data_IF_490043648285
#
_entry.id   IF_490043648285
#
_cell.length_a   1.000
_cell.length_b   1.000
_cell.length_c   1.000
_cell.angle_alpha   90.00
_cell.angle_beta   90.00
_cell.angle_gamma   90.00
#
_symmetry.space_group_name_H-M   'P 1'
#
loop_
_entity.id
_entity.type
_entity.pdbx_description
1 polymer ?
#
# COMPACT_ATOMS: atom_id res chain seq x y z
N UNK A 1 -10.62 2.22 26.31
CA UNK A 1 -10.80 1.84 25.31
C UNK A 1 -10.76 0.26 25.13
N UNK A 2 -11.37 -0.17 23.69
CA UNK A 2 -12.00 -1.78 23.92
C UNK A 2 -10.64 -2.28 23.17
N UNK A 3 -10.35 -3.45 24.18
CA UNK A 3 -9.08 -4.25 23.25
C UNK A 3 -9.28 -4.33 21.88
N UNK A 4 -10.05 -4.78 21.00
CA UNK A 4 -10.58 -4.79 19.80
C UNK A 4 -10.03 -3.09 19.12
N UNK A 5 -10.56 -2.09 19.56
CA UNK A 5 -9.54 -1.06 19.17
C UNK A 5 -8.57 -0.76 19.15
N UNK A 6 -7.79 -1.09 20.31
CA UNK A 6 -6.33 -1.28 20.64
C UNK A 6 -5.54 -2.28 19.37
N UNK A 7 -6.05 -3.18 19.33
CA UNK A 7 -5.66 -3.86 18.12
C UNK A 7 -5.91 -3.21 16.74
N UNK A 8 -7.09 -2.97 16.09
CA UNK A 8 -7.25 -2.31 14.95
C UNK A 8 -6.00 -0.74 15.13
N UNK A 9 -6.13 -0.26 16.09
CA UNK A 9 -4.72 0.79 16.10
C UNK A 9 -3.62 0.53 15.71
N UNK A 10 -3.16 -0.72 16.17
CA UNK A 10 -1.86 -0.98 16.18
C UNK A 10 -1.93 -2.05 14.57
N UNK A 11 -2.83 -2.51 14.21
CA UNK A 11 -2.82 -2.85 12.96
C UNK A 11 -2.66 -2.06 11.56
N UNK A 12 -3.24 -0.26 12.36
CA UNK A 12 -3.07 0.61 11.11
C UNK A 12 -1.85 1.60 11.16
N UNK A 13 -0.83 0.73 12.39
CA UNK A 13 0.01 1.72 12.99
C UNK A 13 1.29 0.97 11.91
N UNK A 14 1.11 -0.26 12.13
CA UNK A 14 1.59 -1.52 11.48
C UNK A 14 1.99 -1.19 9.72
N UNK A 15 1.11 -1.09 9.15
CA UNK A 15 0.72 -0.67 8.01
C UNK A 15 1.63 0.39 7.46
N UNK A 16 1.52 1.95 8.41
CA UNK A 16 1.79 2.91 8.14
C UNK A 16 3.10 2.72 8.06
N UNK A 17 3.97 1.95 9.13
CA UNK A 17 4.93 1.60 9.61
C UNK A 17 5.73 0.22 8.28
N UNK A 18 5.13 -0.43 7.35
CA UNK A 18 5.51 -0.63 5.98
C UNK A 18 5.23 0.04 4.84
N UNK A 19 4.79 0.72 4.66
CA UNK A 19 4.49 1.71 3.82
C UNK A 19 6.05 2.28 3.39
N UNK A 20 6.49 1.61 2.07
CA UNK A 20 7.50 1.79 1.38
C UNK A 20 8.04 3.35 0.84
N UNK A 21 9.49 3.53 0.87
CA UNK A 21 9.39 4.80 0.43
C UNK A 21 9.80 4.84 -1.03
N UNK A 22 9.96 3.48 -1.87
CA UNK A 22 9.89 3.22 -3.04
C UNK A 22 9.46 3.65 -4.22
N UNK A 23 8.25 4.42 -3.55
CA UNK A 23 6.61 5.23 -4.13
C UNK A 23 6.85 6.12 -3.91
N UNK A 24 7.81 7.10 -3.41
CA UNK A 24 7.71 8.57 -3.46
C UNK A 24 7.23 9.34 -4.72
N UNK A 25 5.96 9.02 -5.80
CA UNK A 25 5.11 9.83 -6.02
C UNK A 25 4.06 10.12 -5.71
N UNK A 26 3.58 11.57 -5.77
CA UNK A 26 2.05 11.64 -5.44
C UNK A 26 1.02 10.91 -5.99
N UNK A 27 1.39 10.25 -6.05
CA UNK A 27 0.23 9.03 -5.98
C UNK A 27 0.10 8.09 -5.27
N UNK A 28 1.07 8.05 -4.11
CA UNK A 28 1.26 7.36 -2.76
C UNK A 28 0.76 7.59 -1.40
N UNK A 29 0.36 9.16 -1.31
CA UNK A 29 -0.22 9.70 -0.86
C UNK A 29 -1.61 9.94 -0.68
N UNK A 30 -2.27 9.09 -1.84
CA UNK A 30 -3.72 8.61 -2.30
C UNK A 30 -4.05 7.32 -1.68
N UNK A 31 -2.96 6.06 -1.80
CA UNK A 31 -2.72 4.72 -1.82
C UNK A 31 -2.84 4.75 -0.30
N UNK A 32 -2.51 5.55 0.73
CA UNK A 32 -2.40 5.10 2.10
C UNK A 32 -3.72 5.90 2.30
N UNK A 33 -4.04 6.90 1.79
CA UNK A 33 -5.29 7.90 2.18
C UNK A 33 -6.37 6.79 1.86
N UNK A 34 -6.44 6.60 0.99
CA UNK A 34 -7.43 5.07 0.62
C UNK A 34 -7.16 4.41 1.40
N UNK A 35 -5.68 3.54 1.60
CA UNK A 35 -6.11 2.57 2.24
C UNK A 35 -6.45 2.79 4.41
N UNK A 36 -6.17 3.93 4.76
CA UNK A 36 -7.12 4.51 5.80
C UNK A 36 -8.16 4.92 5.88
N UNK A 37 -8.81 5.10 4.83
CA UNK A 37 -10.23 4.85 4.53
C UNK A 37 -10.94 3.98 4.31
N UNK A 38 -10.63 2.94 3.79
CA UNK A 38 -10.94 1.88 3.72
C UNK A 38 -10.96 0.99 5.04
N UNK A 39 -9.98 1.13 5.68
CA UNK A 39 -10.15 0.88 6.67
C UNK A 39 -10.93 1.18 7.95
N UNK A 40 -10.93 2.40 8.02
CA UNK A 40 -11.99 2.58 8.90
C UNK A 40 -13.43 2.67 8.46
N UNK A 41 -13.69 3.04 7.24
CA UNK A 41 -15.22 2.00 6.81
C UNK A 41 -15.40 1.25 6.94
N UNK A 42 -14.18 -0.07 6.72
CA UNK A 42 -14.82 -1.96 6.94
C UNK A 42 -15.21 -2.12 8.19
N UNK A 43 -13.76 -1.11 9.19
CA UNK A 43 -14.85 -1.68 10.63
C UNK A 43 -15.69 -0.94 11.22
N UNK A 44 -16.52 -0.11 10.27
CA UNK A 44 -17.11 0.85 10.99
C UNK A 44 -16.85 1.98 11.89
N UNK A 45 -15.38 2.70 11.65
CA UNK A 45 -15.10 3.35 12.52
C UNK A 45 -15.21 4.82 12.23
N UNK A 46 -15.50 5.74 12.68
CA UNK A 46 -16.52 7.04 12.85
C UNK A 46 -14.37 7.82 13.10
N UNK A 47 -13.94 8.60 11.37
CA UNK A 47 -12.72 9.11 11.31
C UNK A 47 -12.24 9.98 12.90
N UNK A 48 -13.72 10.78 13.03
CA UNK A 48 -13.71 11.80 13.96
C UNK A 48 -13.07 11.17 15.37
N UNK A 49 -13.97 10.01 15.64
CA UNK A 49 -13.95 9.57 17.29
C UNK A 49 -12.88 8.88 17.31
N UNK A 50 -12.01 8.22 15.83
CA UNK A 50 -10.50 7.67 16.00
C UNK A 50 -9.58 9.14 16.30
N UNK A 51 -9.63 9.85 15.52
CA UNK A 51 -8.73 10.99 16.01
C UNK A 51 -9.07 11.88 17.18
N UNK A 52 -9.99 11.77 18.12
CA UNK A 52 -9.88 12.24 18.88
C UNK A 52 -9.64 11.49 20.35
N UNK A 53 -9.37 10.22 19.98
CA UNK A 53 -8.86 9.18 21.03
C UNK A 53 -7.67 9.47 21.03
N UNK A 54 -7.02 9.17 19.77
CA UNK A 54 -5.52 9.51 19.10
C UNK A 54 -5.21 10.47 19.63
N UNK A 55 -5.67 11.44 19.98
CA UNK A 55 -5.62 13.08 20.41
C UNK A 55 -5.73 12.84 21.91
N UNK A 56 -6.28 12.34 22.35
CA UNK A 56 -6.90 12.60 23.88
C UNK A 56 -5.66 12.81 24.81
N UNK A 57 -4.35 12.27 24.98
CA UNK A 57 -4.02 12.95 25.80
C UNK A 57 -1.87 12.91 25.06
N UNK A 58 -1.08 13.07 25.74
CA UNK A 58 0.19 13.38 25.43
C UNK A 58 0.87 12.17 25.14
N UNK A 59 0.53 11.30 25.82
CA UNK A 59 0.82 9.74 25.80
C UNK A 59 0.61 9.25 24.48
N UNK A 60 -0.92 9.25 24.38
CA UNK A 60 -1.54 8.96 22.59
C UNK A 60 -0.96 9.11 21.63
N UNK A 61 -0.60 10.58 21.77
CA UNK A 61 0.03 11.29 20.83
C UNK A 61 1.34 10.92 20.57
N UNK A 62 2.09 10.61 21.72
CA UNK A 62 3.48 10.24 21.72
C UNK A 62 3.55 8.89 20.67
N UNK A 63 2.42 7.80 21.43
CA UNK A 63 2.88 6.48 20.86
C UNK A 63 2.06 6.52 19.52
N UNK A 64 0.94 7.03 18.92
CA UNK A 64 0.28 7.54 17.55
C UNK A 64 1.04 8.37 16.80
N UNK A 65 2.63 9.55 17.03
CA UNK A 65 2.57 10.36 16.49
C UNK A 65 2.70 10.09 14.43
N UNK A 66 3.24 9.29 13.99
CA UNK A 66 2.45 8.92 12.86
C UNK A 66 1.85 9.20 12.52
N UNK A 67 0.71 8.28 13.27
CA UNK A 67 -1.19 8.00 12.48
C UNK A 67 -1.53 9.85 13.25
N UNK A 68 -1.09 10.30 14.05
CA UNK A 68 -1.96 11.77 14.02
C UNK A 68 -1.15 12.75 13.59
N UNK A 69 0.21 12.57 13.22
CA UNK A 69 0.57 13.54 11.96
C UNK A 69 -0.08 13.28 10.57
N UNK A 70 -0.59 11.86 10.46
CA UNK A 70 -0.82 11.49 8.97
C UNK A 70 -2.38 12.04 8.80
N UNK A 71 -2.86 12.52 9.89
CA UNK A 71 -4.52 12.59 10.17
C UNK A 71 -4.52 14.27 9.87
N UNK A 72 -3.41 14.58 10.69
CA UNK A 72 -3.90 16.26 10.21
C UNK A 72 -2.82 16.70 9.00
N UNK A 73 -2.46 15.78 8.46
CA UNK A 73 -1.92 15.95 6.74
C UNK A 73 -3.05 16.09 6.11
N UNK A 74 -3.88 15.07 5.91
CA UNK A 74 -4.96 14.29 4.80
C UNK A 74 -6.58 14.88 5.52
N UNK A 75 -6.20 15.49 6.66
CA UNK A 75 -7.61 15.98 6.90
C UNK A 75 -8.40 14.85 7.46
N UNK A 76 -8.08 13.75 7.73
CA UNK A 76 -9.17 12.32 8.33
C UNK A 76 -9.65 13.11 9.93
N UNK A 77 -10.58 13.18 10.07
CA UNK A 77 -11.50 13.22 11.11
C UNK A 77 -11.13 14.74 11.80
N UNK A 78 -10.26 15.46 11.21
CA UNK A 78 -9.76 16.82 11.72
C UNK A 78 -9.56 17.88 10.25
N UNK A 79 -9.66 19.25 10.29
CA UNK A 79 -9.20 20.01 9.12
C UNK A 79 -7.73 19.49 9.03
N UNK A 80 -7.44 19.91 7.88
CA UNK A 80 -6.12 20.25 7.50
C UNK A 80 -5.01 20.74 8.37
N UNK A 81 -3.88 20.90 8.74
CA UNK A 81 -3.22 21.38 9.33
C UNK A 81 -1.38 20.42 9.18
N UNK A 82 -1.29 21.27 8.12
CA UNK A 82 0.45 20.32 8.03
C UNK A 82 1.42 21.21 8.38
N UNK A 83 1.26 22.32 9.22
CA UNK A 83 2.39 23.04 10.69
C UNK A 83 2.01 21.97 11.61
N UNK A 84 1.02 21.78 12.24
CA UNK A 84 1.02 21.24 13.41
C UNK A 84 1.37 19.23 12.88
N UNK A 85 0.98 19.03 11.93
CA UNK A 85 1.64 17.66 11.24
C UNK A 85 3.16 17.72 11.32
N UNK A 86 3.61 18.61 10.73
CA UNK A 86 5.50 18.86 10.84
C UNK A 86 5.64 18.64 12.16
N UNK A 87 5.02 19.42 13.30
CA UNK A 87 5.85 19.66 14.55
C UNK A 87 5.75 17.91 15.50
N UNK A 88 4.19 17.27 15.46
CA UNK A 88 4.23 16.32 15.86
C UNK A 88 5.60 15.20 15.36
N UNK A 89 5.69 14.72 13.91
CA UNK A 89 6.64 14.41 13.16
C UNK A 89 8.07 14.93 13.58
N UNK A 90 8.25 15.95 14.04
CA UNK A 90 9.62 16.55 14.30
C UNK A 90 9.86 16.07 15.58
N UNK A 91 8.99 16.47 16.67
CA UNK A 91 9.26 16.27 17.97
C UNK A 91 9.26 14.71 17.87
N UNK A 92 8.49 13.76 17.62
CA UNK A 92 8.71 12.33 17.27
C UNK A 92 10.08 12.29 16.71
N UNK A 93 10.50 12.78 16.20
CA UNK A 93 12.49 12.41 15.48
C UNK A 93 13.61 12.90 17.08
N UNK A 94 12.84 14.13 17.41
CA UNK A 94 13.85 14.93 18.47
C UNK A 94 13.72 13.84 19.67
N UNK A 95 12.47 12.97 20.34
CA UNK A 95 12.38 12.63 21.17
C UNK A 95 13.10 10.95 21.19
N UNK A 96 13.54 10.48 20.18
CA UNK A 96 13.85 9.59 19.98
C UNK A 96 15.88 9.59 20.07
N UNK A 97 16.01 10.46 19.16
CA UNK A 97 17.02 10.80 19.01
C UNK A 97 17.75 10.63 20.66
N UNK A 98 17.34 11.24 21.95
CA UNK A 98 17.61 11.50 22.96
C UNK A 98 17.72 10.08 23.99
N UNK A 99 16.44 9.34 23.65
CA UNK A 99 16.66 7.90 23.61
C UNK A 99 17.89 6.96 23.46
N UNK A 100 18.40 6.99 21.89
CA UNK A 100 19.37 5.96 21.23
C UNK A 100 20.61 5.93 22.36
N UNK A 101 20.88 7.07 23.20
CA UNK A 101 21.52 7.34 24.67
C UNK A 101 21.58 6.47 25.48
N UNK A 102 20.43 5.86 25.61
CA UNK A 102 20.23 5.02 26.97
C UNK A 102 19.40 3.72 26.56
N UNK A 103 20.58 2.59 26.53
CA UNK A 103 19.79 1.23 25.85
C UNK A 103 18.28 0.69 26.49
N UNK A 104 17.45 0.73 25.14
CA UNK A 104 16.53 -0.38 25.65
C UNK A 104 16.08 -0.83 24.16
N UNK A 105 15.75 -2.38 23.73
CA UNK A 105 15.80 -2.62 22.67
C UNK A 105 14.36 -2.79 21.54
N UNK A 106 14.22 -2.64 20.66
CA UNK A 106 13.55 -3.42 19.66
C UNK A 106 12.22 -2.33 18.87
N UNK A 107 11.62 -1.92 19.46
CA UNK A 107 10.45 -0.86 19.64
C UNK A 107 10.47 0.24 18.87
N UNK A 108 11.51 0.98 19.70
CA UNK A 108 11.96 2.51 19.17
C UNK A 108 12.34 2.46 18.18
N UNK A 109 13.39 1.88 17.44
CA UNK A 109 13.88 2.27 16.19
C UNK A 109 13.37 1.84 15.24
N UNK A 110 11.65 1.31 15.00
CA UNK A 110 10.63 1.31 14.17
C UNK A 110 10.22 2.70 14.40
N UNK A 111 10.14 3.34 15.31
CA UNK A 111 9.49 4.73 15.11
C UNK A 111 10.16 5.95 14.19
N UNK A 112 11.03 5.84 14.69
CA UNK A 112 12.22 6.71 14.50
C UNK A 112 12.35 6.28 12.79
N UNK A 113 12.28 5.44 11.98
CA UNK A 113 12.55 5.26 10.71
C UNK A 113 10.89 6.18 9.87
N UNK A 114 10.08 6.30 10.79
CA UNK A 114 8.79 6.59 9.98
C UNK A 114 8.17 8.16 10.16
N UNK A 115 8.61 8.88 11.66
CA UNK A 115 8.89 10.26 11.82
C UNK A 115 9.41 10.71 10.75
N UNK A 116 11.15 10.30 10.82
CA UNK A 116 11.85 10.56 9.47
C UNK A 116 11.73 10.93 8.48
N UNK A 117 10.62 9.39 7.56
CA UNK A 117 10.17 9.42 6.45
C UNK A 117 8.72 10.59 6.20
N UNK A 118 8.53 10.93 6.65
CA UNK A 118 7.12 11.67 6.88
C UNK A 118 8.31 13.30 6.39
N UNK A 119 8.82 13.31 7.63
CA UNK A 119 9.59 14.90 7.47
C UNK A 119 10.29 14.85 5.87
N UNK A 120 10.37 13.48 5.39
CA UNK A 120 11.25 13.75 4.01
C UNK A 120 10.14 14.18 3.08
N UNK A 121 8.84 13.44 3.49
CA UNK A 121 7.80 14.09 2.15
C UNK A 121 7.56 14.94 2.19
N UNK A 122 7.05 15.85 3.77
CA UNK A 122 6.93 17.60 3.90
C UNK A 122 8.33 18.17 3.22
N UNK A 123 9.77 17.90 2.94
CA UNK A 123 10.41 18.65 2.42
C UNK A 123 10.41 18.35 1.08
N UNK A 124 9.68 18.72 0.25
CA UNK A 124 9.97 18.38 -2.10
C UNK A 124 11.35 18.65 -2.02
N UNK A 125 11.95 19.56 -1.15
CA UNK A 125 13.33 19.93 -1.84
C UNK A 125 14.60 19.64 -1.03
N UNK A 126 14.46 18.25 -0.69
CA UNK A 126 15.32 17.66 0.46
C UNK A 126 15.88 16.98 -0.75
N UNK A 127 17.02 16.77 -1.66
CA UNK A 127 17.81 16.07 -2.44
C UNK A 127 19.30 16.61 -1.64
N UNK A 128 19.26 17.86 -1.68
CA UNK A 128 20.87 18.65 -1.00
C UNK A 128 20.93 18.08 0.39
N UNK A 129 19.82 17.73 0.78
CA UNK A 129 20.15 17.47 2.55
C UNK A 129 20.61 15.94 2.68
N UNK A 130 19.86 14.92 2.00
CA UNK A 130 20.02 13.26 1.72
C UNK A 130 21.02 13.08 0.72
N UNK A 131 21.14 13.65 0.12
CA UNK A 131 22.85 13.85 -0.32
C UNK A 131 24.02 14.35 0.58
N UNK A 132 23.93 15.07 1.03
CA UNK A 132 24.86 15.07 2.43
C UNK A 132 24.74 14.14 3.22
N UNK A 133 23.89 13.64 3.66
CA UNK A 133 23.67 12.99 4.83
C UNK A 133 24.13 11.30 4.19
N UNK A 134 23.64 11.01 2.89
CA UNK A 134 24.38 9.80 2.03
C UNK A 134 25.63 9.91 2.49
N UNK A 135 26.63 10.86 2.19
CA UNK A 135 27.75 11.10 1.63
C UNK A 135 28.51 11.25 3.34
N UNK A 136 27.78 11.27 4.44
CA UNK A 136 27.95 10.96 5.89
C UNK A 136 27.87 9.73 6.44
N UNK A 137 27.21 8.62 5.22
CA UNK A 137 27.41 7.11 5.73
C UNK A 137 25.87 7.11 6.34
N UNK A 138 25.00 7.91 6.02
CA UNK A 138 23.85 7.21 6.54
C UNK A 138 22.68 6.62 5.72
N UNK A 139 22.65 5.28 5.94
CA UNK A 139 21.86 4.23 4.55
C UNK A 139 20.41 4.13 4.09
N UNK A 140 19.74 5.52 4.78
CA UNK A 140 18.52 5.58 4.85
C UNK A 140 18.69 6.45 3.15
N UNK A 141 19.31 7.71 3.98
CA UNK A 141 19.51 8.62 2.30
C UNK A 141 20.24 7.67 1.55
N UNK A 142 21.51 7.01 1.93
CA UNK A 142 22.05 6.05 0.70
C UNK A 142 21.26 5.77 -0.30
N UNK A 143 20.43 5.23 0.49
CA UNK A 143 18.83 4.30 -0.20
C UNK A 143 18.21 5.70 -1.38
N UNK A 144 17.75 6.05 -0.46
CA UNK A 144 17.02 7.58 -1.68
C UNK A 144 18.01 8.58 -2.50
N UNK A 145 19.38 8.28 -2.43
CA UNK A 145 20.13 8.94 -3.60
C UNK A 145 20.08 7.74 -4.65
N UNK A 146 20.68 6.35 -4.31
CA UNK A 146 20.31 5.36 -5.28
C UNK A 146 18.34 5.79 -5.91
N UNK A 147 17.68 5.72 -5.24
CA UNK A 147 16.71 5.91 -5.92
C UNK A 147 16.58 7.15 -6.82
N UNK A 148 16.69 8.18 -6.74
CA UNK A 148 17.11 9.60 -7.69
C UNK A 148 17.47 9.29 -8.64
N UNK A 149 18.92 8.56 -8.52
CA UNK A 149 20.14 7.99 -9.42
C UNK A 149 19.19 7.26 -10.29
N UNK A 150 18.37 6.37 -9.68
CA UNK A 150 17.66 5.32 -10.56
C UNK A 150 16.83 5.83 -11.77
N UNK A 151 15.91 6.42 -11.24
CA UNK A 151 14.62 7.44 -11.53
C UNK A 151 14.64 8.63 -12.49
N UNK A 152 15.84 8.92 -12.46
CA UNK A 152 16.52 10.43 -12.81
C UNK A 152 15.97 11.42 -11.85
N UNK A 153 15.16 11.60 -11.16
CA UNK A 153 14.75 12.28 -10.25
C UNK A 153 15.76 13.25 -9.52
N UNK A 154 15.19 14.71 -9.74
CA UNK A 154 16.40 16.04 -9.04
C UNK A 154 17.49 15.45 -9.66
N UNK A 155 18.05 14.71 -10.70
CA UNK A 155 19.52 14.98 -11.48
C UNK A 155 18.94 13.83 -12.14
N UNK A 156 19.98 13.96 -13.79
CA UNK A 156 20.06 12.80 -14.20
C UNK A 156 20.00 11.23 -14.16
N UNK A 157 19.35 10.77 -14.89
CA UNK A 157 19.71 9.32 -14.63
C UNK A 157 20.98 8.48 -14.43
N UNK A 158 21.26 7.53 -13.54
CA UNK A 158 22.46 7.30 -13.55
C UNK A 158 22.57 5.44 -12.75
N UNK A 159 22.70 4.53 -13.43
CA UNK A 159 22.14 3.15 -13.40
C UNK A 159 23.78 2.79 -12.67
N UNK A 160 24.84 3.10 -12.40
CA UNK A 160 26.08 2.60 -12.30
C UNK A 160 25.85 3.32 -10.73
N UNK A 161 25.80 4.82 -10.71
CA UNK A 161 25.91 5.77 -9.33
C UNK A 161 24.20 4.91 -8.40
N UNK A 162 23.47 4.78 -8.90
CA UNK A 162 22.40 4.03 -8.39
C UNK A 162 22.44 2.87 -7.95
N UNK A 163 23.17 1.59 -8.68
CA UNK A 163 23.50 0.55 -7.67
C UNK A 163 25.00 0.65 -6.78
N UNK A 164 25.92 1.80 -6.57
CA UNK A 164 27.02 2.12 -5.82
C UNK A 164 26.32 2.32 -4.50
N UNK A 165 25.11 3.18 -4.72
CA UNK A 165 24.89 4.17 -3.39
C UNK A 165 23.76 3.11 -2.78
N UNK A 166 22.95 2.06 -3.68
CA UNK A 166 22.62 1.12 -3.07
C UNK A 166 23.50 -0.12 -2.37
N UNK A 167 24.56 -0.05 -3.14
CA UNK A 167 25.71 -1.46 -2.14
C UNK A 167 26.05 -0.41 -0.78
N UNK A 168 26.26 0.52 -0.91
CA UNK A 168 26.96 1.37 0.12
C UNK A 168 25.57 1.39 1.32
N UNK A 169 24.00 1.38 0.74
CA UNK A 169 23.24 1.56 1.89
C UNK A 169 23.04 0.37 2.66
N UNK A 170 23.21 -0.78 1.64
CA UNK A 170 22.83 -1.90 1.80
C UNK A 170 24.10 -3.06 2.74
N UNK A 171 25.53 -2.22 2.62
CA UNK A 171 26.57 -2.58 3.77
C UNK A 171 25.89 -1.97 5.11
N UNK A 172 25.11 -0.57 4.78
CA UNK A 172 25.02 0.16 6.01
C UNK A 172 24.03 -0.61 7.16
N UNK A 173 23.52 -1.92 6.60
CA UNK A 173 22.39 -2.10 7.12
C UNK A 173 20.77 -2.36 6.57
N UNK A 174 20.69 -1.22 5.51
CA UNK A 174 19.48 -1.10 5.10
C UNK A 174 19.09 -2.29 3.90
N UNK A 175 17.63 -2.92 4.80
CA UNK A 175 17.16 -4.51 4.04
C UNK A 175 16.67 -4.09 3.10
N UNK A 176 16.05 -2.53 2.41
CA UNK A 176 15.36 -2.67 1.42
C UNK A 176 16.48 -1.98 0.01
N UNK A 177 17.56 -1.86 0.20
CA UNK A 177 19.03 -1.53 -0.51
C UNK A 177 19.58 -3.03 -0.92
N UNK A 178 19.69 -3.81 0.26
CA UNK A 178 20.10 -5.20 0.11
C UNK A 178 19.15 -5.87 -1.00
N UNK A 179 17.54 -5.75 -0.84
CA UNK A 179 16.68 -6.28 -1.50
C UNK A 179 16.58 -6.15 -2.65
N UNK A 180 16.84 -4.52 -3.10
CA UNK A 180 17.30 -4.32 -4.60
C UNK A 180 18.60 -4.74 -5.41
N UNK A 181 19.41 -4.71 -4.64
CA UNK A 181 20.59 -5.44 -5.10
C UNK A 181 20.39 -6.80 -5.65
N UNK A 182 20.42 -7.90 -4.44
CA UNK A 182 19.47 -8.95 -4.88
C UNK A 182 18.41 -8.83 -6.21
N UNK A 183 17.48 -8.24 -6.12
CA UNK A 183 17.12 -8.77 -7.68
C UNK A 183 17.53 -8.29 -8.94
N UNK A 184 18.49 -7.29 -8.62
CA UNK A 184 19.91 -7.23 -9.47
C UNK A 184 20.72 -8.08 -9.98
N UNK A 185 21.26 -8.82 -9.14
CA UNK A 185 22.05 -10.12 -9.49
C UNK A 185 21.12 -10.97 -9.93
N UNK A 186 19.92 -11.40 -9.39
CA UNK A 186 19.32 -12.38 -9.91
C UNK A 186 18.60 -12.21 -11.26
N UNK A 187 18.83 -10.80 -12.22
CA UNK A 187 18.24 -10.42 -13.00
C UNK A 187 19.55 -10.23 -14.40
N UNK A 188 20.53 -9.87 -13.87
CA UNK A 188 21.50 -9.47 -14.64
C UNK A 188 21.35 -8.24 -15.53
N UNK A 189 21.60 -7.44 -15.12
CA UNK A 189 21.04 -6.15 -16.24
C UNK A 189 21.94 -5.86 -16.73
N UNK A 190 21.61 -5.64 -18.17
CA UNK A 190 22.43 -4.41 -18.91
C UNK A 190 21.79 -2.72 -19.15
N UNK A 191 22.53 -1.79 -19.08
CA UNK A 191 21.91 -0.92 -19.31
C UNK A 191 22.25 -0.27 -20.85
N UNK A 192 21.45 0.75 -21.21
CA UNK A 192 21.42 1.40 -22.44
C UNK A 192 23.07 2.20 -22.40
N UNK A 193 23.76 2.98 -21.28
CA UNK A 193 24.35 3.26 -21.38
C UNK A 193 26.04 2.12 -21.60
N UNK A 194 26.10 1.37 -20.94
CA UNK A 194 26.79 0.25 -21.60
C UNK A 194 27.13 -0.52 -20.23
N UNK A 195 26.65 -0.49 -18.93
CA UNK A 195 26.51 -0.55 -18.01
C UNK A 195 26.15 -1.72 -17.52
N UNK A 196 26.49 -2.69 -16.90
CA UNK A 196 26.32 -3.99 -17.15
C UNK A 196 26.77 -4.74 -15.49
N UNK A 197 25.36 -5.55 -15.44
CA UNK A 197 25.35 -6.36 -13.64
C UNK A 197 25.28 -7.64 -14.62
N UNK A 198 26.61 -8.19 -14.00
CA UNK A 198 26.56 -9.70 -14.03
C UNK A 198 25.47 -10.80 -13.58
N UNK A 199 25.11 -11.83 -14.32
CA UNK A 199 23.57 -12.45 -13.45
C UNK A 199 24.35 -13.05 -12.64
N UNK A 200 23.92 -13.09 -11.28
CA UNK A 200 24.27 -14.09 -10.27
C UNK A 200 23.27 -14.51 -9.01
N UNK A 201 22.96 -15.53 -9.39
CA UNK A 201 21.61 -15.90 -8.86
C UNK A 201 21.91 -16.49 -7.47
N UNK A 202 22.74 -17.01 -7.35
CA UNK A 202 23.27 -17.24 -6.06
C UNK A 202 23.43 -16.14 -5.15
N UNK A 203 24.34 -15.33 -4.95
CA UNK A 203 24.50 -13.78 -4.77
C UNK A 203 22.55 -13.46 -4.52
N UNK A 204 22.36 -13.22 -5.74
CA UNK A 204 21.19 -12.46 -5.61
C UNK A 204 20.14 -13.31 -4.89
N UNK A 205 20.36 -14.91 -4.13
CA UNK A 205 19.17 -15.35 -3.54
C UNK A 205 19.82 -15.28 -1.71
N UNK A 206 20.93 -15.47 -1.95
CA UNK A 206 21.56 -15.01 -0.27
C UNK A 206 20.67 -13.43 0.12
N UNK A 207 21.03 -12.28 -1.08
CA UNK A 207 20.36 -10.66 -0.52
C UNK A 207 19.50 -10.58 0.16
N UNK A 208 18.42 -11.33 -1.38
CA UNK A 208 17.05 -11.61 -0.81
C UNK A 208 16.79 -11.99 0.52
N UNK A 209 17.46 -13.41 0.79
CA UNK A 209 17.21 -14.10 1.79
C UNK A 209 17.27 -13.56 2.85
N UNK A 210 18.44 -12.76 3.13
CA UNK A 210 18.94 -11.54 4.49
C UNK A 210 17.79 -10.36 4.41
N UNK A 211 17.72 -9.74 3.24
CA UNK A 211 16.31 -8.66 3.31
C UNK A 211 14.96 -9.70 3.93
N UNK A 212 14.73 -10.58 3.58
CA UNK A 212 13.65 -11.29 4.18
C UNK A 212 13.63 -11.64 5.85
N UNK A 213 14.98 -11.87 6.19
CA UNK A 213 15.18 -11.92 7.25
C UNK A 213 15.00 -11.02 8.41
N UNK A 214 15.33 -9.97 7.92
CA UNK A 214 15.02 -8.86 7.82
C UNK A 214 14.05 -7.82 8.33
N UNK A 215 12.82 -8.50 7.45
CA UNK A 215 11.83 -8.02 7.83
C UNK A 215 11.17 -7.60 6.61
N UNK A 216 11.56 -7.32 5.50
CA UNK A 216 11.19 -7.08 4.66
C UNK A 216 9.95 -7.86 3.25
N UNK A 217 8.80 -7.44 3.18
CA UNK A 217 7.79 -7.64 2.97
C UNK A 217 7.85 -8.34 1.49
N UNK A 218 8.49 -7.63 0.49
CA UNK A 218 8.53 -7.75 -1.27
C UNK A 218 9.62 -8.85 -0.88
N UNK A 219 10.47 -9.66 0.05
CA UNK A 219 11.95 -10.51 0.25
C UNK A 219 11.24 -11.24 0.52
N UNK A 220 10.45 -11.15 1.62
CA UNK A 220 9.62 -12.36 2.09
C UNK A 220 8.27 -13.18 0.99
N UNK A 221 8.14 -12.14 0.10
CA UNK A 221 7.40 -12.47 -0.89
C UNK A 221 8.00 -13.83 -1.41
N UNK A 222 9.31 -12.74 -2.14
CA UNK A 222 10.38 -13.66 -3.21
C UNK A 222 10.34 -15.00 -3.08
N UNK A 223 10.92 -15.05 -1.80
CA UNK A 223 11.09 -16.49 -1.30
C UNK A 223 10.07 -17.39 -1.10
N UNK A 224 9.00 -16.85 -0.82
CA UNK A 224 8.08 -17.51 -1.11
C UNK A 224 7.55 -18.16 -2.68
N UNK A 225 8.11 -17.13 -3.58
CA UNK A 225 7.73 -17.79 -4.97
C UNK A 225 9.29 -18.79 -5.30
N UNK A 226 10.45 -18.41 -4.80
CA UNK A 226 11.51 -19.64 -4.57
C UNK A 226 11.58 -20.72 -4.21
N UNK A 227 10.54 -20.73 -3.01
CA UNK A 227 10.33 -21.94 -2.58
C UNK A 227 9.32 -22.84 -3.11
N UNK A 228 8.01 -22.14 -3.41
CA UNK A 228 7.08 -22.73 -4.35
C UNK A 228 7.19 -23.38 -5.85
N UNK A 229 8.48 -22.53 -6.38
CA UNK A 229 8.83 -22.94 -7.90
C UNK A 229 10.26 -23.87 -7.64
N UNK A 230 10.70 -23.82 -6.80
CA UNK A 230 11.58 -24.30 -6.73
C UNK A 230 13.29 -23.30 -7.66
N UNK A 231 13.20 -21.82 -7.49
CA UNK A 231 14.08 -21.38 -7.63
C UNK A 231 15.35 -21.13 -6.61
N UNK A 232 16.86 -21.30 -7.10
CA UNK A 232 17.86 -21.45 -6.76
C UNK A 232 17.77 -22.65 -4.79
N UNK A 233 16.58 -22.83 -5.20
CA UNK A 233 16.20 -24.19 -4.20
C UNK A 233 15.54 -25.28 -4.41
N UNK A 234 15.61 -25.82 -3.26
CA UNK A 234 14.57 -27.09 -3.69
C UNK A 234 13.41 -26.75 -3.59
N UNK A 235 12.12 -27.13 -3.94
CA UNK A 235 10.22 -26.66 -4.12
C UNK A 235 10.06 -27.72 -2.84
N UNK A 236 9.41 -26.44 -1.91
CA UNK A 236 8.79 -26.74 -0.81
C UNK A 236 7.54 -25.80 -0.31
N UNK A 237 6.88 -25.95 -0.69
CA UNK A 237 5.54 -25.70 -0.91
C UNK A 237 5.18 -25.24 0.79
N UNK A 238 5.32 -26.17 1.52
CA UNK A 238 5.31 -25.43 3.21
C UNK A 238 6.19 -24.35 3.76
N UNK A 239 7.48 -24.05 3.09
CA UNK A 239 8.52 -23.40 3.10
C UNK A 239 7.44 -21.66 3.00
N UNK A 240 7.08 -22.19 1.41
CA UNK A 240 6.86 -20.66 0.40
C UNK A 240 5.10 -20.35 1.85
N UNK A 241 4.83 -21.75 2.12
CA UNK A 241 2.86 -21.00 2.75
C UNK A 241 3.56 -19.88 4.02
N UNK A 242 5.19 -20.53 4.78
CA UNK A 242 5.72 -19.41 5.68
C UNK A 242 5.96 -18.19 5.49
N UNK A 243 6.94 -18.68 4.20
CA UNK A 243 7.14 -16.93 3.47
C UNK A 243 6.14 -16.31 3.10
N UNK A 244 5.06 -16.77 2.35
CA UNK A 244 3.79 -15.82 1.93
C UNK A 244 3.04 -15.32 3.35
N UNK A 245 3.25 -16.28 4.45
CA UNK A 245 2.74 -15.77 6.25
C UNK A 245 3.13 -14.73 6.51
N UNK A 246 4.44 -14.74 6.39
CA UNK A 246 5.57 -13.39 6.81
C UNK A 246 5.53 -12.68 6.13
N UNK A 247 5.33 -12.42 4.74
CA UNK A 247 5.01 -11.45 3.87
C UNK A 247 3.44 -10.74 4.15
N UNK A 248 2.34 -11.22 4.22
CA UNK A 248 0.97 -11.65 4.45
C UNK A 248 1.04 -10.19 5.80
N UNK A 249 1.38 -10.73 7.08
CA UNK A 249 1.58 -10.25 8.20
C UNK A 249 1.91 -9.05 8.05
N UNK A 250 3.22 -8.37 7.18
CA UNK A 250 3.43 -7.13 6.74
C UNK A 250 2.77 -6.76 5.63
N UNK A 251 1.58 -6.97 5.34
CA UNK A 251 0.70 -5.93 4.81
C UNK A 251 0.79 -6.41 2.78
N UNK A 252 1.48 -7.24 2.38
CA UNK A 252 1.69 -7.35 1.26
C UNK A 252 0.26 -8.27 0.95
N UNK A 253 -0.39 -7.07 -0.10
CA UNK A 253 -1.78 -7.74 -0.60
C UNK A 253 -2.07 -9.01 -0.71
N UNK A 254 -0.94 -9.14 -1.56
CA UNK A 254 -1.08 -10.62 -2.30
C UNK A 254 -0.54 -11.79 -2.11
N UNK A 255 0.65 -11.45 -1.23
CA UNK A 255 0.28 -12.99 -0.15
C UNK A 255 -1.01 -12.96 0.73
N UNK A 256 -1.11 -11.95 1.35
CA UNK A 256 -2.85 -12.04 2.03
C UNK A 256 -3.87 -12.57 1.28
N UNK A 257 -4.17 -12.47 0.09
CA UNK A 257 -4.93 -13.27 -1.07
C UNK A 257 -4.95 -14.68 -1.06
N UNK A 258 -3.66 -14.89 -0.96
CA UNK A 258 -3.30 -16.36 -1.36
C UNK A 258 -2.95 -17.20 -0.15
N UNK A 259 -2.62 -16.34 0.83
CA UNK A 259 -2.95 -16.86 2.57
C UNK A 259 -4.73 -17.27 2.76
N UNK A 260 -5.05 -16.10 2.36
CA UNK A 260 -6.73 -16.35 1.92
C UNK A 260 -7.12 -17.52 1.53
N UNK A 261 -7.10 -17.94 0.46
CA UNK A 261 -7.10 -19.10 -0.78
C UNK A 261 -6.80 -20.23 -0.08
N UNK A 262 -5.34 -20.49 0.87
CA UNK A 262 -5.01 -21.42 0.99
C UNK A 262 -5.36 -21.68 2.65
N UNK A 263 -6.62 -20.58 2.90
CA UNK A 263 -7.45 -21.38 4.39
C UNK A 263 -8.84 -21.89 3.83
N UNK A 264 -8.93 -21.21 2.51
CA UNK A 264 -10.58 -21.58 2.25
C UNK A 264 -10.68 -22.90 1.50
N UNK A 265 -9.06 -23.27 0.66
CA UNK A 265 -9.42 -24.86 0.06
C UNK A 265 -8.30 -25.75 0.94
N UNK A 266 -7.89 -25.89 1.66
CA UNK A 266 -7.31 -25.90 3.18
C UNK A 266 -5.79 -26.51 2.57
N UNK A 267 -5.30 -26.08 1.30
CA UNK A 267 -4.03 -26.24 1.12
C UNK A 267 -2.88 -26.04 1.96
N UNK A 268 -1.96 -26.93 2.23
CA UNK A 268 -0.95 -26.60 3.64
C UNK A 268 -1.44 -26.32 4.82
N UNK A 269 -2.65 -25.70 4.88
CA UNK A 269 -3.34 -25.71 6.15
C UNK A 269 -4.40 -26.03 6.40
N UNK A 270 -5.09 -26.43 7.72
CA UNK A 270 -6.76 -26.83 7.85
C UNK A 270 -7.56 -25.94 7.83
N UNK A 271 -8.69 -26.56 6.74
CA UNK A 271 -9.92 -25.37 6.06
C UNK A 271 -10.60 -24.95 6.98
N UNK A 272 -10.40 -23.61 7.13
CA UNK A 272 -10.99 -22.61 8.14
C UNK A 272 -11.34 -21.18 7.24
N UNK A 273 -12.44 -21.32 7.28
CA UNK A 273 -13.44 -20.65 6.15
C UNK A 273 -13.60 -18.67 7.25
N UNK A 274 -13.44 -18.73 8.17
CA UNK A 274 -13.11 -17.17 9.20
C UNK A 274 -11.73 -16.88 8.53
N UNK A 275 -10.96 -17.66 8.97
CA UNK A 275 -9.23 -17.39 8.74
C UNK A 275 -9.65 -16.76 7.00
N UNK A 276 -9.98 -17.65 5.67
CA UNK A 276 -10.14 -17.18 4.81
C UNK A 276 -10.72 -15.50 4.44
N UNK A 277 -12.00 -15.72 4.99
CA UNK A 277 -12.56 -14.28 5.17
C UNK A 277 -11.46 -13.31 5.72
N UNK A 278 -10.45 -13.57 6.98
CA UNK A 278 -10.25 -12.62 7.58
C UNK A 278 -8.96 -12.22 6.57
N UNK A 279 -8.10 -12.71 5.99
CA UNK A 279 -6.98 -12.53 5.12
C UNK A 279 -7.60 -11.92 3.62
N UNK A 280 -8.67 -12.66 3.41
CA UNK A 280 -9.29 -12.11 2.28
C UNK A 280 -9.52 -10.23 2.49
N UNK A 281 -10.57 -10.01 3.30
CA UNK A 281 -10.47 -8.63 3.77
C UNK A 281 -9.64 -7.71 4.13
N UNK A 282 -8.20 -8.44 4.95
CA UNK A 282 -7.32 -7.54 4.89
C UNK A 282 -6.45 -7.35 3.07
N UNK A 283 -6.62 -8.18 2.32
CA UNK A 283 -6.05 -8.17 1.29
C UNK A 283 -7.10 -6.78 0.55
N UNK A 284 -8.01 -7.00 0.48
CA UNK A 284 -9.09 -6.33 -0.04
C UNK A 284 -8.85 -4.99 0.81
N UNK A 285 -8.35 -4.51 1.74
CA UNK A 285 -8.37 -3.39 2.50
C UNK A 285 -6.88 -2.78 1.79
N UNK A 286 -6.03 -4.03 1.59
CA UNK A 286 -4.76 -3.31 1.10
C UNK A 286 -5.08 -3.42 -0.42
N UNK A 287 -5.75 -3.09 -0.78
CA UNK A 287 -6.04 -2.77 -2.39
C UNK A 287 -5.75 -3.90 -3.43
N UNK A 288 -6.14 -5.34 -3.14
CA UNK A 288 -5.82 -6.50 -3.50
C UNK A 288 -7.46 -6.96 -3.98
N UNK A 289 -7.50 -6.49 -5.78
CA UNK A 289 -8.60 -6.64 -6.61
C UNK A 289 -9.60 -7.84 -6.58
N UNK A 290 -9.13 -9.08 -6.84
CA UNK A 290 -9.78 -9.91 -6.61
C UNK A 290 -10.32 -10.39 -5.30
N UNK A 291 -9.79 -9.75 -3.97
CA UNK A 291 -10.09 -9.60 -2.77
C UNK A 291 -11.37 -8.61 -2.40
N UNK A 292 -11.13 -7.38 -3.07
CA UNK A 292 -11.84 -6.61 -3.15
C UNK A 292 -12.98 -7.16 -3.93
N UNK A 293 -13.33 -7.75 -5.09
CA UNK A 293 -14.34 -8.25 -5.82
C UNK A 293 -14.75 -9.36 -5.02
N UNK A 294 -14.38 -9.98 -4.43
CA UNK A 294 -14.48 -10.97 -3.48
C UNK A 294 -15.43 -10.73 -1.95
N UNK A 295 -14.70 -9.62 -1.09
CA UNK A 295 -15.76 -8.59 -0.52
C UNK A 295 -16.97 -8.30 -0.48
N UNK A 296 -16.81 -7.72 -1.85
CA UNK A 296 -18.44 -6.80 -2.64
C UNK A 296 -19.47 -7.89 -2.92
N UNK A 297 -18.52 -9.27 -3.17
CA UNK A 297 -19.89 -10.21 -3.63
C UNK A 297 -20.11 -10.79 -2.45
N UNK A 298 -19.76 -11.08 -1.54
CA UNK A 298 -19.97 -11.51 0.01
C UNK A 298 -20.37 -10.50 0.76
N UNK A 299 -20.93 -9.46 0.73
CA UNK A 299 -21.57 -8.03 1.34
C UNK A 299 -23.18 -8.52 0.56
N UNK A 300 -22.84 -8.08 -1.03
CA UNK A 300 -24.42 -8.48 -1.62
C UNK A 300 -25.04 -10.05 -1.26
N UNK A 301 -24.37 -10.87 -1.24
CA UNK A 301 -24.69 -11.61 -1.01
C UNK A 301 -25.52 -12.06 0.61
N UNK A 302 -24.85 -11.69 1.19
CA UNK A 302 -25.33 -11.14 2.95
C UNK A 302 -26.40 -9.81 3.07
N UNK A 303 -27.04 -9.40 2.58
CA UNK A 303 -27.91 -8.04 2.06
C UNK A 303 -26.89 -6.86 2.46
N UNK A 304 -25.76 -7.04 2.66
CA UNK A 304 -25.54 -5.65 2.80
C UNK A 304 -24.79 -4.42 1.84
N UNK A 305 -26.30 -4.17 1.28
CA UNK A 305 -26.20 -3.68 -0.29
C UNK A 305 -25.23 -2.29 0.05
N UNK A 306 -24.97 -1.17 1.37
CA UNK A 306 -24.05 -0.36 1.76
C UNK A 306 -22.44 -0.59 1.62
N UNK A 307 -22.02 -1.45 1.97
CA UNK A 307 -20.90 -2.13 1.95
C UNK A 307 -20.74 -2.73 0.69
N UNK A 308 -21.62 -3.50 -0.01
CA UNK A 308 -21.56 -4.04 -1.35
C UNK A 308 -21.57 -2.80 -2.18
N UNK A 309 -21.80 -2.23 -2.36
CA UNK A 309 -22.09 -0.48 -3.24
C UNK A 309 -20.53 -0.23 -2.90
N UNK A 310 -20.21 0.56 -2.12
CA UNK A 310 -18.83 1.07 -1.70
C UNK A 310 -17.53 -0.20 -1.91
N UNK A 311 -17.74 -1.28 -2.37
CA UNK A 311 -16.70 -2.68 -2.87
C UNK A 311 -17.19 -2.31 -4.44
N UNK A 312 -17.74 -2.30 -4.90
CA UNK A 312 -18.14 -1.87 -6.52
C UNK A 312 -17.99 -0.60 -6.88
N UNK A 313 -18.14 0.26 -5.78
CA UNK A 313 -17.48 1.67 -6.62
C UNK A 313 -16.12 2.06 -6.71
N UNK A 314 -15.58 1.54 -5.66
CA UNK A 314 -13.90 1.29 -5.75
C UNK A 314 -13.66 0.84 -7.23
N UNK A 315 -14.17 -0.58 -7.28
CA UNK A 315 -13.69 -1.39 -8.50
C UNK A 315 -13.86 -0.89 -9.76
N UNK A 316 -15.21 0.26 -9.94
CA UNK A 316 -15.56 1.04 -11.10
C UNK A 316 -14.47 2.23 -11.01
N UNK A 317 -14.32 2.76 -10.30
CA UNK A 317 -13.54 3.87 -10.25
C UNK A 317 -11.58 3.34 -10.90
N UNK A 318 -11.46 1.78 -10.64
CA UNK A 318 -10.24 1.29 -11.15
C UNK A 318 -10.26 0.64 -12.76
N UNK A 319 -11.74 1.12 -13.10
CA UNK A 319 -12.57 0.67 -14.29
C UNK A 319 -12.82 -0.75 -14.50
N UNK A 320 -12.99 -1.58 -13.33
CA UNK A 320 -13.31 -3.26 -13.64
C UNK A 320 -14.68 -3.19 -14.15
N UNK A 321 -14.81 -3.66 -15.40
CA UNK A 321 -16.06 -3.28 -16.25
C UNK A 321 -17.53 -4.10 -15.61
N UNK A 322 -17.76 -5.06 -14.75
CA UNK A 322 -18.36 -5.77 -14.41
C UNK A 322 -19.05 -4.65 -12.91
N UNK A 323 -18.09 -4.02 -12.31
CA UNK A 323 -18.49 -3.18 -11.21
C UNK A 323 -18.83 -2.12 -11.62
N UNK A 324 -18.36 -1.66 -12.95
CA UNK A 324 -19.13 -0.09 -13.45
C UNK A 324 -20.52 -0.75 -14.14
N UNK A 325 -21.06 -1.90 -14.51
CA UNK A 325 -22.53 -2.19 -14.99
C UNK A 325 -23.14 -2.10 -13.23
N UNK A 326 -22.67 -2.89 -11.85
CA UNK A 326 -23.11 -2.84 -11.43
C UNK A 326 -23.69 -1.79 -10.50
N UNK A 327 -22.47 -0.80 -10.04
CA UNK A 327 -22.68 0.07 -9.84
C UNK A 327 -23.67 1.36 -10.44
N UNK A 328 -23.96 1.16 -11.82
CA UNK A 328 -24.83 1.85 -12.56
C UNK A 328 -26.39 1.53 -11.82
N UNK A 329 -26.48 0.22 -11.95
CA UNK A 329 -27.52 -0.22 -11.25
C UNK A 329 -27.62 0.14 -9.40
N UNK A 330 -26.78 -0.06 -8.72
CA UNK A 330 -27.06 0.71 -7.68
C UNK A 330 -27.75 1.79 -7.63
N UNK A 331 -27.06 3.30 -8.13
CA UNK A 331 -27.90 4.44 -8.32
C UNK A 331 -28.72 4.27 -9.21
N UNK A 332 -29.40 3.18 -10.10
CA UNK A 332 -30.34 3.18 -10.96
C UNK A 332 -32.04 2.64 -9.28
N UNK A 333 -31.75 1.85 -8.52
CA UNK A 333 -32.39 0.97 -8.03
C UNK A 333 -33.01 1.81 -7.17
N UNK A 334 -31.35 2.49 -6.36
CA UNK A 334 -31.50 3.00 -4.85
C UNK A 334 -30.76 2.18 -3.82
N UNK A 335 -30.15 0.63 -4.61
CA UNK A 335 -30.00 -0.64 -3.27
C UNK A 335 -28.54 0.26 -2.91
N UNK A 336 -28.36 0.54 -1.52
CA UNK A 336 -27.01 0.85 -0.85
C UNK A 336 -26.70 1.87 -0.68
N UNK A 337 -27.41 2.88 -1.88
CA UNK A 337 -26.93 4.78 -2.11
C UNK A 337 -28.29 4.79 -2.39
N UNK A 338 -28.13 6.39 -2.60
CA UNK A 338 -29.27 6.99 -2.79
C UNK A 338 -29.71 6.72 -4.47
N UNK A 339 -31.09 6.64 -4.70
CA UNK A 339 -31.71 6.25 -6.14
C UNK A 339 -31.65 7.75 -6.70
N UNK A 340 -30.26 7.75 -7.80
CA UNK A 340 -29.98 9.26 -8.67
C UNK A 340 -29.68 8.66 -10.40
N UNK A 341 -30.59 9.08 -10.98
CA UNK A 341 -30.63 8.46 -12.58
C UNK A 341 -29.78 9.08 -13.27
N UNK A 342 -28.89 10.56 -13.09
CA UNK A 342 -27.81 10.93 -13.45
C UNK A 342 -26.90 10.32 -13.67
N UNK A 343 -26.36 9.67 -12.58
CA UNK A 343 -25.09 9.01 -11.68
C UNK A 343 -25.66 7.94 -12.40
N UNK A 344 -26.78 7.22 -12.43
CA UNK A 344 -26.97 5.80 -13.65
C UNK A 344 -25.99 6.01 -14.84
N UNK A 345 -26.94 7.19 -15.07
CA UNK A 345 -26.43 7.28 -16.85
C UNK A 345 -25.43 7.28 -16.90
N UNK A 346 -24.69 7.98 -16.21
CA UNK A 346 -22.89 8.50 -16.73
C UNK A 346 -22.29 7.49 -16.29
N UNK A 347 -22.58 6.43 -15.08
CA UNK A 347 -22.06 4.67 -15.01
C UNK A 347 -22.25 3.77 -15.98
N UNK A 348 -23.89 3.46 -16.75
CA UNK A 348 -23.59 3.13 -18.02
C UNK A 348 -23.20 3.81 -18.97
N UNK A 349 -23.67 4.75 -19.61
CA UNK A 349 -22.09 5.43 -20.99
C UNK A 349 -21.14 5.28 -20.24
N UNK A 350 -20.18 4.71 -19.36
CA UNK A 350 -19.03 4.49 -18.96
C UNK A 350 -18.69 3.14 -19.40
N UNK A 351 -19.86 2.18 -18.82
CA UNK A 351 -20.20 0.75 -19.37
C UNK A 351 -19.37 0.53 -20.58
N UNK A 352 -20.84 1.10 -21.55
CA UNK A 352 -20.98 1.16 -23.08
C UNK A 352 -19.56 0.70 -23.57
N UNK A 353 -18.73 2.31 -23.47
CA UNK A 353 -17.61 2.74 -23.65
C UNK A 353 -16.41 1.59 -23.50
N UNK A 354 -16.73 1.13 -22.34
CA UNK A 354 -15.57 0.48 -21.93
C UNK A 354 -15.59 -1.26 -22.59
N UNK A 355 -16.40 -1.91 -23.19
CA UNK A 355 -16.95 -2.61 -23.59
C UNK A 355 -16.51 -2.19 -25.22
N UNK A 356 -16.73 -1.13 -25.99
CA UNK A 356 -15.78 -1.17 -26.75
C UNK A 356 -14.85 -0.84 -27.29
N UNK A 357 -13.98 -0.33 -26.13
CA UNK A 357 -12.08 0.22 -26.12
C UNK A 357 -11.68 -0.53 -25.52
N UNK A 358 -12.42 -1.75 -24.72
CA UNK A 358 -11.29 -2.51 -23.89
C UNK A 358 -10.32 -1.90 -22.32
N UNK A 359 -9.45 -2.63 -22.12
CA UNK A 359 -8.83 -2.22 -21.05
C UNK A 359 -8.18 -0.59 -21.35
N UNK A 360 -7.90 -0.19 -22.51
CA UNK A 360 -7.24 1.52 -22.58
C UNK A 360 -8.30 2.65 -22.54
N UNK A 361 -8.22 2.39 -21.03
CA UNK A 361 -9.60 3.37 -20.40
C UNK A 361 -9.05 4.59 -20.13
N UNK A 362 -7.87 5.05 -19.87
CA UNK A 362 -6.88 5.70 -19.16
C UNK A 362 -7.17 7.34 -19.57
N UNK A 363 -7.51 7.37 -20.88
CA UNK A 363 -8.31 8.81 -21.75
C UNK A 363 -9.25 8.88 -21.50
N UNK A 364 -10.27 7.78 -20.96
CA UNK A 364 -12.14 8.33 -21.30
C UNK A 364 -12.04 8.75 -19.80
N UNK A 365 -11.80 9.14 -18.88
CA UNK A 365 -12.28 10.05 -17.67
C UNK A 365 -12.19 11.55 -18.58
N UNK A 366 -11.24 12.02 -19.25
CA UNK A 366 -11.25 13.15 -19.73
C UNK A 366 -12.44 13.52 -20.41
N UNK A 367 -13.01 12.61 -21.72
CA UNK A 367 -13.93 13.13 -22.43
C UNK A 367 -15.16 12.88 -21.70
N UNK A 368 -15.55 12.19 -20.80
CA UNK A 368 -17.17 12.12 -20.10
C UNK A 368 -17.08 12.98 -19.06
N UNK A 369 -15.81 14.00 -18.51
CA UNK A 369 -15.82 14.85 -17.61
C UNK A 369 -16.92 16.37 -19.16
N UNK A 370 -16.74 15.82 -19.98
CA UNK A 370 -17.05 17.22 -21.00
C UNK A 370 -18.85 16.38 -21.62
N UNK A 371 -18.89 15.34 -21.24
CA UNK A 371 -20.50 15.03 -22.07
C UNK A 371 -21.50 15.54 -21.13
N UNK A 372 -22.51 16.63 -21.72
CA UNK A 372 -23.76 17.35 -21.26
C UNK A 372 -24.75 15.90 -21.12
N UNK A 373 -24.89 15.25 -20.52
CA UNK A 373 -25.68 13.91 -20.48
C UNK A 373 -27.66 14.52 -20.66
N UNK A 374 -27.97 14.64 -21.67
CA UNK A 374 -29.33 15.48 -21.79
C UNK A 374 -30.46 14.04 -20.89
N UNK A 375 -31.42 14.74 -20.56
CA UNK A 375 -32.72 13.99 -20.14
C UNK A 375 -33.09 12.97 -21.12
N UNK A 376 -33.16 12.66 -22.10
CA UNK A 376 -33.62 11.83 -23.08
C UNK A 376 -32.54 10.81 -22.86
N UNK A 377 -31.16 10.19 -22.06
CA UNK A 377 -30.44 9.48 -22.57
C UNK A 377 -30.62 8.83 -21.01
N UNK A 378 -31.66 9.63 -19.67
CA UNK A 378 -31.66 9.07 -18.90
C UNK A 378 -32.79 7.72 -18.84
N UNK A 379 -33.72 7.91 -19.51
CA UNK A 379 -34.67 7.52 -20.15
C UNK A 379 -34.77 6.18 -20.76
N UNK A 380 -33.48 5.94 -21.60
CA UNK A 380 -33.18 5.26 -21.94
C UNK A 380 -32.80 3.59 -21.25
N UNK A 381 -31.87 4.16 -19.90
CA UNK A 381 -31.06 3.39 -18.95
C UNK A 381 -32.12 2.55 -18.43
N UNK A 382 -33.70 3.46 -18.07
CA UNK A 382 -34.57 2.78 -16.86
C UNK A 382 -34.68 0.81 -17.27
N UNK A 383 -34.88 0.85 -18.71
CA UNK A 383 -35.24 0.01 -18.99
C UNK A 383 -34.29 -1.51 -19.32
N UNK A 384 -32.74 -1.10 -19.13
CA UNK A 384 -31.80 -2.05 -18.91
C UNK A 384 -32.56 -3.18 -17.87
N UNK A 385 -31.71 -4.73 -18.30
CA UNK A 385 -31.45 -5.58 -17.58
C UNK A 385 -30.50 -5.57 -16.44
#
# INVERSE_FOLDING_TARGET
MSKLFKELLQELYIILLNAEVEEICDSKKDKLNEFINNFLFEYDLDPKNVFEIITSNSQNIYYYSSLVGFFYQNGIGCNVDEIKAYEIFSNAVKNNNQRSKSKSKSTDQENDSISFYYIILFRKDNYKLHKRNAENGDPVSQYYIGICCHYGKNIDGDYEKSFEWYLKSSEGGNIKATYVLGLRYMLGLRYQNGYYIMKDEEKGFELILESAEGGHKYASHKLGEFYENGICVLKDKKKAFDWYLKAANKGDSHCQYLISNYYYEGIYVLKNEKKGFYWNRKAAINGHYDSQHKLAEYYFNNKNEKKAFKWYLKLANKNFIRAIYLVAKYYRDGNGTDKNLIEASKWFSKYELSKIYGCKLITLNNFLEGLDINAFEIETYKHLP
#
